data_IF_577057646593
#
_entry.id   IF_577057646593
#
_cell.length_a   1.000
_cell.length_b   1.000
_cell.length_c   1.000
_cell.angle_alpha   90.00
_cell.angle_beta   90.00
_cell.angle_gamma   90.00
#
_symmetry.space_group_name_H-M   'P 1'
#
loop_
_entity.id
_entity.type
_entity.pdbx_description
1 polymer ?
#
# COMPACT_ATOMS: atom_id res chain seq x y z
N UNK A 1 4.79 26.22 3.90
CA UNK A 1 3.26 25.19 4.94
C UNK A 1 3.82 23.46 4.52
N UNK A 2 3.84 23.39 5.83
CA UNK A 2 4.04 22.09 6.24
C UNK A 2 3.04 21.05 5.78
N UNK A 3 3.52 19.97 4.74
CA UNK A 3 2.41 19.20 4.65
C UNK A 3 2.08 18.33 5.57
N UNK A 4 1.11 18.12 5.37
CA UNK A 4 -0.23 17.30 6.59
C UNK A 4 0.00 15.72 6.26
N UNK A 5 0.27 14.83 7.06
CA UNK A 5 0.38 13.30 6.99
C UNK A 5 -0.88 12.58 7.32
N UNK A 6 -1.65 11.73 6.58
CA UNK A 6 -2.81 11.16 6.82
C UNK A 6 -2.39 9.63 7.03
N UNK A 7 -3.13 9.21 8.11
CA UNK A 7 -2.87 8.04 8.30
C UNK A 7 -4.15 6.69 8.49
N UNK A 8 -4.44 6.11 7.52
CA UNK A 8 -5.19 5.00 7.70
C UNK A 8 -5.20 4.18 7.78
N UNK A 9 -5.81 3.33 8.34
CA UNK A 9 -5.74 2.12 9.01
C UNK A 9 -6.73 1.06 8.37
N UNK A 10 -6.65 0.09 6.96
CA UNK A 10 -7.65 -0.49 6.44
C UNK A 10 -8.72 0.31 5.91
N UNK A 11 -8.85 1.61 5.41
CA UNK A 11 -9.53 1.98 4.70
C UNK A 11 -10.99 1.43 4.14
N UNK A 12 -10.48 0.23 3.46
CA UNK A 12 -11.65 -0.35 2.52
C UNK A 12 -12.18 -1.54 3.05
N UNK A 13 -11.18 -1.93 4.19
CA UNK A 13 -11.75 -3.44 4.92
C UNK A 13 -13.19 -3.93 5.14
N UNK A 14 -14.08 -2.95 5.12
CA UNK A 14 -15.61 -3.43 5.20
C UNK A 14 -16.58 -3.11 4.14
N UNK A 15 -15.55 -2.16 3.24
CA UNK A 15 -16.59 -1.67 1.75
C UNK A 15 -16.53 -2.80 0.56
N UNK A 16 -17.35 -2.42 -0.21
CA UNK A 16 -17.79 -3.27 -1.20
C UNK A 16 -16.74 -2.96 -2.82
N UNK A 17 -16.53 -3.39 -3.60
CA UNK A 17 -15.37 -3.15 -4.49
C UNK A 17 -16.03 -1.70 -5.44
N UNK A 18 -17.10 -1.28 -5.08
CA UNK A 18 -17.62 -0.18 -5.38
C UNK A 18 -17.39 1.13 -5.29
N UNK A 19 -17.63 0.96 -3.87
CA UNK A 19 -17.14 1.50 -2.61
C UNK A 19 -15.80 2.22 -2.18
N UNK A 20 -15.42 1.02 -2.50
CA UNK A 20 -13.43 0.84 -2.42
C UNK A 20 -12.57 1.87 -3.54
N UNK A 21 -13.45 1.45 -4.49
CA UNK A 21 -13.17 2.40 -5.86
C UNK A 21 -13.12 3.85 -5.36
N UNK A 22 -14.27 4.00 -4.76
CA UNK A 22 -14.41 5.87 -4.67
C UNK A 22 -13.29 6.35 -4.07
N UNK A 23 -13.18 5.68 -2.74
CA UNK A 23 -12.62 5.79 -1.71
C UNK A 23 -10.99 5.88 -2.40
N UNK A 24 -10.57 5.20 -2.91
CA UNK A 24 -9.14 4.98 -3.93
C UNK A 24 -9.13 6.13 -4.75
N UNK A 25 -10.19 6.68 -5.72
CA UNK A 25 -9.82 7.45 -6.43
C UNK A 25 -9.60 8.95 -5.22
N UNK A 26 -10.27 9.22 -4.23
CA UNK A 26 -10.26 10.16 -3.53
C UNK A 26 -8.92 10.34 -3.00
N UNK A 27 -8.19 8.86 -2.11
CA UNK A 27 -7.26 9.26 -1.92
C UNK A 27 -6.08 9.55 -2.76
N UNK A 28 -6.27 8.92 -4.33
CA UNK A 28 -5.41 9.45 -5.58
C UNK A 28 -5.73 11.29 -5.70
N UNK A 29 -6.30 11.90 -5.34
CA UNK A 29 -6.70 13.11 -5.42
C UNK A 29 -6.03 13.94 -4.59
N UNK A 30 -6.19 12.95 -2.91
CA UNK A 30 -5.83 13.95 -1.39
C UNK A 30 -3.78 13.81 -1.56
N UNK A 31 -3.34 13.17 -2.35
CA UNK A 31 -1.92 12.59 -2.08
C UNK A 31 -1.43 14.04 -2.58
N UNK A 32 -2.11 14.61 -3.15
CA UNK A 32 -1.35 16.22 -4.00
C UNK A 32 -1.35 17.00 -2.80
N UNK A 33 -1.76 16.64 -1.88
CA UNK A 33 -1.94 18.21 -1.01
C UNK A 33 -1.06 17.51 0.34
N UNK A 34 -1.35 16.14 0.59
CA UNK A 34 -0.95 15.34 1.58
C UNK A 34 0.14 14.45 1.75
N UNK A 35 0.77 13.95 2.15
CA UNK A 35 1.62 12.40 2.60
C UNK A 35 -0.01 11.48 3.61
N UNK A 36 -0.16 10.23 2.33
CA UNK A 36 -1.15 9.59 3.02
C UNK A 36 -0.05 8.38 3.15
N UNK A 37 -0.23 7.42 4.50
CA UNK A 37 0.20 6.95 4.91
C UNK A 37 -0.70 5.30 5.04
N UNK A 38 -1.15 4.14 4.51
CA UNK A 38 -1.88 3.57 4.18
C UNK A 38 -1.49 2.07 4.88
N UNK A 39 -1.96 1.50 6.16
CA UNK A 39 -1.42 0.08 6.35
C UNK A 39 -3.02 -0.43 6.05
N UNK A 40 -2.71 -1.90 5.47
CA UNK A 40 -3.76 -2.69 4.48
C UNK A 40 -2.84 -3.95 4.05
N UNK A 41 -3.50 -5.01 4.28
CA UNK A 41 -3.95 -6.42 4.27
C UNK A 41 -4.42 -6.76 2.57
N UNK A 42 -4.52 -5.67 2.05
CA UNK A 42 -5.43 -5.73 1.09
C UNK A 42 -3.87 -5.32 -0.50
N UNK A 43 -3.39 -6.17 -0.59
CA UNK A 43 -2.08 -6.27 -1.35
C UNK A 43 -3.05 -5.78 -2.95
N UNK A 44 -3.61 -6.24 -3.44
CA UNK A 44 -4.07 -5.43 -4.68
C UNK A 44 -4.55 -4.23 -4.49
N UNK A 45 -4.89 -3.77 -3.54
CA UNK A 45 -5.29 -1.66 -3.59
C UNK A 45 -3.86 -0.96 -3.42
N UNK A 46 -3.12 -1.75 -2.30
CA UNK A 46 -1.69 -1.18 -2.05
C UNK A 46 -0.80 -1.35 -3.76
N UNK A 47 -0.71 -2.29 -4.10
CA UNK A 47 -0.82 -2.64 -5.57
C UNK A 47 -1.81 -1.11 -6.64
N UNK A 48 -2.26 -0.97 -6.52
CA UNK A 48 -3.39 -0.02 -7.00
C UNK A 48 -2.98 1.74 -6.86
N UNK A 49 -2.73 1.92 -5.69
CA UNK A 49 -3.03 2.96 -5.11
C UNK A 49 -1.58 3.82 -4.90
N UNK A 50 -0.37 2.80 -4.51
CA UNK A 50 0.79 3.34 -3.82
C UNK A 50 1.81 3.50 -4.70
N UNK A 51 2.67 5.03 -4.29
CA UNK A 51 4.01 4.95 -5.24
C UNK A 51 4.98 4.42 -4.28
N UNK A 52 4.70 4.09 -2.94
CA UNK A 52 5.89 3.37 -2.08
C UNK A 52 5.26 2.67 -1.36
N UNK A 53 6.12 1.75 -1.06
CA UNK A 53 5.34 0.16 -0.54
C UNK A 53 6.48 -0.05 0.58
N UNK A 54 6.29 -0.08 1.91
CA UNK A 54 6.99 -0.85 3.06
C UNK A 54 6.04 -2.45 3.46
N UNK A 55 6.60 -3.31 3.57
CA UNK A 55 6.80 -4.46 3.75
C UNK A 55 6.96 -4.63 5.04
N UNK A 56 6.03 -5.22 6.03
CA UNK A 56 6.80 -5.46 7.44
C UNK A 56 6.30 -6.71 7.63
N UNK A 57 7.02 -7.45 8.28
CA UNK A 57 6.55 -8.82 9.29
C UNK A 57 7.48 -9.02 10.19
N UNK A 58 7.02 -9.47 11.16
CA UNK A 58 7.07 -10.05 12.56
C UNK A 58 7.36 -8.74 13.54
N UNK A 59 7.10 -7.31 13.43
CA UNK A 59 7.87 -6.15 13.46
C UNK A 59 9.16 -5.15 12.75
N UNK A 60 8.65 -6.24 11.97
CA UNK A 60 10.33 -5.72 11.11
C UNK A 60 9.82 -4.77 9.66
N UNK A 61 10.94 -3.94 9.62
CA UNK A 61 10.45 -3.42 8.04
C UNK A 61 11.65 -4.31 7.69
N UNK A 62 11.08 -4.87 6.70
CA UNK A 62 11.92 -5.97 5.60
C UNK A 62 12.30 -5.29 4.88
N UNK A 63 11.39 -4.68 3.58
CA UNK A 63 11.68 -4.06 2.21
C UNK A 63 10.99 -3.01 2.16
N UNK A 64 11.45 -1.67 1.32
CA UNK A 64 11.02 -0.31 1.31
C UNK A 64 11.52 0.24 -0.09
N UNK A 65 10.88 0.38 -0.61
CA UNK A 65 11.41 0.76 -2.26
C UNK A 65 9.69 1.29 -2.98
N UNK A 66 10.27 1.56 -4.26
CA UNK A 66 9.03 2.44 -4.58
C UNK A 66 7.89 0.91 -5.33
N UNK A 67 6.60 1.10 -5.33
CA UNK A 67 5.28 0.08 -5.75
C UNK A 67 5.96 -0.49 -7.06
N UNK A 68 6.25 -0.56 -8.01
CA UNK A 68 7.07 -1.39 -9.16
C UNK A 68 7.40 -1.73 -9.07
N UNK A 69 8.80 -1.68 -8.34
CA UNK A 69 10.18 -2.46 -7.61
C UNK A 69 9.26 -3.48 -6.82
N UNK A 70 8.58 -3.10 -5.79
CA UNK A 70 8.57 -4.53 -4.58
C UNK A 70 6.97 -5.15 -5.46
N UNK A 71 6.34 -4.96 -6.32
CA UNK A 71 5.71 -6.32 -7.00
C UNK A 71 5.86 -6.69 -8.25
N UNK A 72 7.71 -6.11 -8.66
CA UNK A 72 7.96 -6.99 -9.96
C UNK A 72 8.84 -7.53 -9.44
N UNK A 73 10.18 -6.54 -8.59
CA UNK A 73 10.99 -7.40 -8.37
C UNK A 73 11.65 -6.90 -6.90
N UNK A 74 11.34 -8.07 -5.86
CA UNK A 74 11.40 -7.32 -4.64
C UNK A 74 12.91 -7.72 -4.44
N UNK A 75 13.45 -7.37 -3.28
CA UNK A 75 15.20 -8.00 -3.32
C UNK A 75 15.23 -8.75 -2.09
N UNK A 76 14.42 -9.14 -1.29
CA UNK A 76 14.28 -9.40 0.21
C UNK A 76 13.71 -10.79 0.05
N UNK A 77 13.75 -11.98 0.09
CA UNK A 77 13.37 -13.10 -0.20
C UNK A 77 12.28 -13.26 0.73
N UNK A 78 11.89 -12.62 2.07
CA UNK A 78 10.34 -12.62 2.70
C UNK A 78 9.78 -11.85 1.62
N UNK A 79 9.78 -10.73 1.16
CA UNK A 79 8.81 -10.24 0.31
C UNK A 79 8.59 -10.89 -0.79
N UNK A 80 9.55 -11.36 -1.44
CA UNK A 80 9.61 -12.43 -2.65
C UNK A 80 8.65 -13.69 -2.14
N UNK A 81 8.34 -14.62 -1.15
CA UNK A 81 8.18 -15.37 -0.18
C UNK A 81 6.52 -15.16 -0.26
N UNK A 82 6.06 -13.91 0.46
CA UNK A 82 5.02 -13.12 1.09
C UNK A 82 4.10 -13.21 -0.63
N UNK A 83 4.68 -12.45 -1.89
CA UNK A 83 3.99 -12.53 -2.51
C UNK A 83 3.91 -13.78 -3.56
N UNK A 84 4.34 -14.41 -3.68
CA UNK A 84 4.53 -15.66 -4.13
C UNK A 84 3.37 -16.52 -3.66
N UNK A 85 3.05 -16.53 -2.46
CA UNK A 85 2.24 -16.90 -1.77
C UNK A 85 0.80 -16.38 -1.78
N UNK A 86 0.51 -15.29 -2.18
CA UNK A 86 -0.44 -14.22 -2.68
C UNK A 86 -1.16 -14.56 -4.30
N UNK A 87 0.10 -14.72 -4.99
CA UNK A 87 -0.54 -14.69 -6.45
C UNK A 87 0.36 -15.83 -6.98
N UNK A 88 1.10 -16.85 -6.41
CA UNK A 88 1.50 -18.04 -6.77
C UNK A 88 0.51 -19.13 -6.57
#
# INVERSE_FOLDING_TARGET
>A
VEPEILLLDEPCSALDVKSSSVIEKMLTQLKEKYTIVIVTHNIAQARRISDHVAFLFGGKLIEFAPAKQIFSQPKEEETKAFLEGIYG
#
